data_IF_071901349763
#
_entry.id   IF_071901349763
#
_cell.length_a   1.000
_cell.length_b   1.000
_cell.length_c   1.000
_cell.angle_alpha   90.00
_cell.angle_beta   90.00
_cell.angle_gamma   90.00
#
_symmetry.space_group_name_H-M   'P 1'
#
loop_
_entity.id
_entity.type
_entity.pdbx_description
1 polymer ?
#
# COMPACT_ATOMS: atom_id res chain seq x y z
N UNK A 1 -28.47 53.94 -26.36
CA UNK A 1 -28.76 53.28 -25.61
C UNK A 1 -29.18 53.31 -24.22
N UNK A 2 -30.54 52.74 -23.65
CA UNK A 2 -30.87 52.95 -22.34
C UNK A 2 -30.20 51.93 -21.37
N UNK A 3 -30.29 52.42 -19.79
CA UNK A 3 -30.03 51.83 -18.79
C UNK A 3 -30.31 51.92 -17.99
N UNK A 4 -30.74 50.73 -17.37
CA UNK A 4 -31.62 50.46 -15.82
C UNK A 4 -30.55 50.79 -14.52
N UNK A 5 -30.84 51.17 -13.28
CA UNK A 5 -30.52 51.10 -12.26
C UNK A 5 -29.96 49.79 -11.90
N UNK A 6 -29.14 49.85 -10.40
CA UNK A 6 -29.21 48.65 -9.55
C UNK A 6 -30.24 48.06 -9.31
N UNK A 7 -31.37 48.74 -8.66
CA UNK A 7 -32.86 48.17 -8.02
C UNK A 7 -33.41 47.57 -8.87
N UNK A 8 -33.26 48.19 -10.16
CA UNK A 8 -33.98 47.63 -11.32
C UNK A 8 -34.21 46.28 -11.92
N UNK A 9 -32.25 46.55 -12.12
CA UNK A 9 -31.95 44.70 -12.06
C UNK A 9 -31.97 43.83 -11.68
N UNK A 10 -31.85 44.41 -10.10
CA UNK A 10 -32.03 43.49 -9.07
C UNK A 10 -33.43 43.22 -9.14
N UNK A 11 -34.66 43.57 -9.20
CA UNK A 11 -35.86 43.31 -9.52
C UNK A 11 -36.25 42.17 -10.80
N UNK A 12 -35.46 42.74 -11.67
CA UNK A 12 -35.58 42.24 -12.98
C UNK A 12 -35.03 40.55 -12.89
N UNK A 13 -34.13 40.50 -12.18
CA UNK A 13 -33.31 39.08 -12.21
C UNK A 13 -33.37 38.53 -10.91
N UNK A 14 -34.17 38.94 -10.06
CA UNK A 14 -34.81 38.15 -8.39
C UNK A 14 -32.96 37.50 -7.81
N UNK A 15 -32.56 39.36 -7.92
CA UNK A 15 -30.98 39.11 -6.73
C UNK A 15 -31.58 40.34 -6.15
N UNK A 16 -30.60 40.32 -5.13
CA UNK A 16 -30.37 41.60 -4.26
C UNK A 16 -29.54 42.00 -4.86
N UNK A 17 -29.59 43.70 -4.54
CA UNK A 17 -28.58 44.72 -4.96
C UNK A 17 -27.17 44.98 -4.64
N UNK A 18 -27.07 43.77 -3.87
CA UNK A 18 -25.42 43.86 -3.06
C UNK A 18 -25.37 43.20 -3.88
N UNK A 19 -25.83 42.04 -4.62
CA UNK A 19 -25.40 41.04 -5.69
C UNK A 19 -25.10 41.56 -6.63
N UNK A 20 -26.00 42.32 -7.52
CA UNK A 20 -25.93 43.02 -8.37
C UNK A 20 -24.84 44.14 -8.76
N UNK A 21 -24.26 44.91 -7.08
CA UNK A 21 -23.54 45.80 -7.17
C UNK A 21 -22.00 45.13 -7.30
N UNK A 22 -21.70 43.74 -6.92
CA UNK A 22 -21.34 42.74 -6.84
C UNK A 22 -20.36 42.29 -8.58
N UNK A 23 -21.59 42.02 -8.80
CA UNK A 23 -21.33 41.34 -10.44
C UNK A 23 -20.90 42.59 -11.40
N UNK A 24 -21.46 43.74 -11.01
CA UNK A 24 -20.56 45.29 -11.82
C UNK A 24 -18.93 45.04 -11.70
N UNK A 25 -18.98 45.51 -10.05
CA UNK A 25 -17.77 45.06 -9.46
C UNK A 25 -16.79 44.35 -10.66
N UNK A 26 -17.00 43.10 -10.38
CA UNK A 26 -16.59 41.66 -10.89
C UNK A 26 -16.44 41.74 -12.65
N UNK A 27 -16.93 43.18 -12.86
CA UNK A 27 -16.90 43.52 -14.59
C UNK A 27 -18.13 41.71 -15.14
N UNK A 28 -18.82 41.40 -14.83
CA UNK A 28 -19.49 39.85 -15.12
C UNK A 28 -21.02 40.87 -15.40
N UNK A 29 -21.00 41.78 -15.77
CA UNK A 29 -22.16 42.57 -15.98
C UNK A 29 -21.73 43.00 -17.57
N UNK A 30 -22.23 42.55 -18.69
CA UNK A 30 -21.60 43.51 -20.28
C UNK A 30 -22.25 44.66 -20.15
N UNK A 31 -20.99 45.93 -20.19
CA UNK A 31 -21.68 46.58 -20.41
C UNK A 31 -21.60 47.84 -19.67
N UNK A 32 -21.84 47.33 -17.86
CA UNK A 32 -22.29 48.53 -17.30
C UNK A 32 -21.03 49.22 -16.58
N UNK A 33 -21.67 50.32 -16.40
CA UNK A 33 -20.75 51.38 -16.34
C UNK A 33 -20.70 52.17 -14.70
N UNK A 34 -20.40 53.28 -14.51
CA UNK A 34 -20.15 53.41 -13.09
C UNK A 34 -19.95 55.09 -13.41
N UNK A 35 -21.02 55.27 -13.22
CA UNK A 35 -21.24 57.07 -13.54
C UNK A 35 -22.06 58.06 -12.11
N UNK A 36 -21.30 58.96 -11.62
CA UNK A 36 -21.95 59.52 -10.40
C UNK A 36 -21.75 58.61 -9.23
N UNK A 37 -21.16 57.91 -9.26
CA UNK A 37 -20.83 56.72 -7.86
C UNK A 37 -22.00 56.03 -8.02
N UNK A 38 -23.32 55.74 -9.06
CA UNK A 38 -23.86 54.69 -9.38
C UNK A 38 -23.60 53.66 -10.46
N UNK A 39 -24.04 52.55 -10.82
CA UNK A 39 -23.90 51.26 -11.42
C UNK A 39 -25.00 51.37 -12.71
N UNK A 40 -24.53 51.80 -13.50
CA UNK A 40 -25.92 51.89 -15.15
C UNK A 40 -25.72 50.83 -15.79
N UNK A 41 -26.92 49.70 -16.19
CA UNK A 41 -26.84 48.43 -16.59
C UNK A 41 -27.84 48.65 -17.95
N UNK A 42 -27.13 48.03 -19.23
CA UNK A 42 -27.54 48.13 -20.32
C UNK A 42 -29.34 47.39 -20.18
N UNK A 43 -29.97 47.97 -20.39
CA UNK A 43 -31.29 47.59 -20.64
C UNK A 43 -31.38 45.93 -21.18
N UNK A 44 -30.61 46.00 -22.33
CA UNK A 44 -30.60 44.48 -22.86
C UNK A 44 -29.27 43.24 -22.55
N UNK A 45 -29.10 43.98 -20.83
CA UNK A 45 -27.97 42.71 -20.50
C UNK A 45 -28.47 41.45 -19.77
N UNK A 46 -28.03 40.65 -20.32
CA UNK A 46 -28.76 39.27 -20.07
C UNK A 46 -28.39 38.57 -18.32
N UNK A 47 -28.86 38.64 -17.58
CA UNK A 47 -28.65 37.80 -16.33
C UNK A 47 -27.40 36.85 -16.10
N UNK A 48 -25.95 37.45 -15.55
CA UNK A 48 -25.10 36.50 -15.33
C UNK A 48 -25.47 35.16 -14.85
N UNK A 49 -24.55 34.08 -15.85
CA UNK A 49 -24.93 32.79 -15.03
C UNK A 49 -24.27 32.86 -13.34
N UNK A 50 -24.90 31.82 -12.80
CA UNK A 50 -24.31 31.75 -11.04
C UNK A 50 -23.23 31.00 -11.33
N UNK A 51 -21.69 31.25 -11.24
CA UNK A 51 -20.74 30.55 -10.82
C UNK A 51 -20.91 29.60 -9.72
N UNK A 52 -21.69 29.57 -9.35
CA UNK A 52 -22.35 28.34 -8.52
C UNK A 52 -22.57 27.27 -8.82
N UNK A 53 -23.40 27.34 -9.85
CA UNK A 53 -24.08 26.06 -10.71
C UNK A 53 -23.24 25.33 -11.53
N UNK A 54 -21.44 26.19 -11.66
CA UNK A 54 -21.03 25.45 -12.91
C UNK A 54 -19.93 24.80 -11.78
N UNK A 55 -20.15 24.43 -10.83
CA UNK A 55 -19.16 23.77 -9.71
C UNK A 55 -20.61 22.62 -10.00
N UNK A 56 -21.58 22.44 -10.39
CA UNK A 56 -22.39 21.05 -10.33
C UNK A 56 -22.30 20.36 -11.40
N UNK A 57 -21.85 20.41 -12.51
CA UNK A 57 -21.48 19.91 -13.93
C UNK A 57 -20.11 19.30 -13.80
N UNK A 58 -19.40 19.71 -12.71
CA UNK A 58 -18.11 18.87 -12.79
C UNK A 58 -19.04 17.69 -12.29
N UNK A 59 -18.79 16.79 -13.06
CA UNK A 59 -19.19 15.39 -12.51
C UNK A 59 -18.54 14.70 -11.01
N UNK A 60 -19.19 14.80 -9.94
CA UNK A 60 -18.21 14.43 -8.76
C UNK A 60 -18.40 12.94 -9.29
N UNK A 61 -17.13 12.28 -10.07
CA UNK A 61 -16.15 11.49 -9.67
C UNK A 61 -16.40 10.84 -8.27
N UNK A 62 -17.43 10.33 -7.56
CA UNK A 62 -17.81 9.89 -6.03
C UNK A 62 -16.69 9.28 -6.01
N UNK A 63 -15.06 9.30 -6.16
CA UNK A 63 -14.47 8.19 -5.45
C UNK A 63 -14.77 8.17 -4.46
N UNK A 64 -15.36 7.19 -4.56
CA UNK A 64 -15.64 6.13 -3.30
C UNK A 64 -14.74 5.96 -2.22
N UNK A 65 -14.74 6.91 -0.92
CA UNK A 65 -13.81 7.17 0.19
C UNK A 65 -13.45 5.48 0.33
N UNK A 66 -11.88 4.92 -0.30
CA UNK A 66 -11.84 3.82 0.34
C UNK A 66 -11.82 3.52 1.55
N UNK A 67 -12.44 2.59 2.35
CA UNK A 67 -12.35 2.26 3.56
C UNK A 67 -11.10 2.47 4.10
N UNK A 68 -11.05 2.75 5.79
CA UNK A 68 -10.02 2.68 6.31
C UNK A 68 -9.41 1.17 6.70
N UNK A 69 -8.14 0.83 6.77
CA UNK A 69 -7.32 -0.86 6.81
C UNK A 69 -7.83 -1.57 8.63
N UNK A 70 -8.61 -0.82 8.97
CA UNK A 70 -8.93 -1.82 10.52
C UNK A 70 -8.62 -3.38 10.20
N UNK A 71 -7.50 -3.79 11.01
CA UNK A 71 -7.31 -5.43 11.01
C UNK A 71 -6.46 -5.72 9.67
N UNK A 72 -6.33 -5.04 8.83
CA UNK A 72 -5.64 -5.78 7.53
C UNK A 72 -4.47 -5.71 7.58
N UNK A 73 -3.56 -6.99 7.26
CA UNK A 73 -2.46 -7.36 7.58
C UNK A 73 -1.54 -7.85 6.21
N UNK A 74 -2.31 -8.27 5.00
CA UNK A 74 -2.07 -8.44 3.91
C UNK A 74 -1.97 -7.49 3.28
N UNK A 75 -1.17 -7.16 2.41
CA UNK A 75 -0.41 -5.75 1.80
C UNK A 75 -1.76 -5.92 0.02
N UNK A 76 -1.12 -6.91 -0.09
CA UNK A 76 -2.66 -7.35 -1.43
C UNK A 76 -3.73 -6.65 -1.10
N UNK A 77 -4.28 -7.37 -0.52
CA UNK A 77 -5.66 -7.12 0.45
C UNK A 77 -5.63 -5.22 0.14
N UNK A 78 -4.67 -4.69 1.29
CA UNK A 78 -4.81 -3.41 1.56
C UNK A 78 -4.68 -2.17 0.40
N UNK A 79 -3.49 -3.01 -0.74
CA UNK A 79 -3.61 -2.07 -1.91
C UNK A 79 -4.87 -2.06 -2.62
N UNK A 80 -5.68 -2.95 -2.90
CA UNK A 80 -6.63 -3.71 -3.63
C UNK A 80 -7.39 -2.62 -3.29
N UNK A 81 -8.34 -2.87 -1.39
CA UNK A 81 -9.63 -2.41 -1.76
C UNK A 81 -9.47 -1.18 -0.43
N UNK A 82 -8.74 -0.97 0.00
CA UNK A 82 -8.33 0.15 1.21
C UNK A 82 -7.46 1.08 0.83
N UNK A 83 -8.03 2.44 1.55
CA UNK A 83 -6.69 3.19 1.63
C UNK A 83 -5.31 3.51 2.07
N UNK A 84 -4.61 3.45 1.17
CA UNK A 84 -3.17 2.77 1.68
C UNK A 84 -2.51 4.20 1.51
N UNK A 85 -2.03 4.31 2.99
CA UNK A 85 -0.44 5.54 2.74
C UNK A 85 0.67 5.17 2.47
N UNK A 86 1.19 5.43 1.36
CA UNK A 86 2.09 4.84 0.29
C UNK A 86 3.77 4.74 1.16
N UNK A 87 3.80 3.10 1.72
CA UNK A 87 5.50 3.40 2.34
C UNK A 87 6.26 2.82 1.54
N UNK A 88 6.48 2.63 0.13
CA UNK A 88 6.99 1.72 -0.35
C UNK A 88 8.32 2.50 -0.97
N UNK A 89 8.59 3.40 -0.47
CA UNK A 89 10.18 3.99 -0.66
C UNK A 89 10.80 3.08 0.42
N UNK A 90 10.80 2.40 1.37
CA UNK A 90 11.40 1.71 2.24
C UNK A 90 12.14 0.64 1.56
N UNK A 91 11.57 0.11 0.54
CA UNK A 91 11.84 -1.03 -0.30
C UNK A 91 12.89 -0.32 -0.77
N UNK A 92 13.36 0.60 -1.54
CA UNK A 92 13.98 1.44 -1.78
C UNK A 92 15.57 1.56 -1.13
N UNK A 93 15.28 2.24 0.44
CA UNK A 93 15.76 2.04 1.36
C UNK A 93 16.70 0.54 1.72
N UNK A 94 15.77 -0.31 1.70
CA UNK A 94 16.16 -1.72 1.76
C UNK A 94 17.25 -2.05 0.65
N UNK A 95 16.96 -2.02 -0.43
CA UNK A 95 17.87 -2.32 -1.69
C UNK A 95 19.08 -1.54 -1.86
N UNK A 96 19.15 -0.18 -1.17
CA UNK A 96 20.03 1.00 -1.39
C UNK A 96 21.07 0.01 -0.46
N UNK A 97 20.64 0.19 0.92
CA UNK A 97 21.59 0.19 2.41
C UNK A 97 21.95 -1.17 2.34
N UNK A 98 21.52 -2.39 1.43
CA UNK A 98 22.15 -3.83 1.56
C UNK A 98 21.93 -4.85 3.19
N UNK A 99 21.56 -4.57 4.20
CA UNK A 99 21.69 -4.33 5.51
C UNK A 99 22.11 -6.21 5.57
N UNK A 100 22.91 -6.79 6.13
CA UNK A 100 22.55 -7.83 6.58
C UNK A 100 21.53 -8.26 7.42
N UNK A 101 21.12 -7.51 8.32
CA UNK A 101 20.29 -7.86 9.33
C UNK A 101 19.23 -6.22 8.91
N UNK A 102 18.48 -5.79 9.39
CA UNK A 102 17.15 -5.16 9.84
C UNK A 102 16.69 -5.37 11.00
N UNK A 103 16.59 -4.26 11.69
CA UNK A 103 15.45 -4.65 13.04
C UNK A 103 14.67 -3.06 12.94
N UNK A 104 12.85 -3.82 12.95
CA UNK A 104 11.58 -2.70 12.59
C UNK A 104 11.77 -2.31 14.02
N UNK A 105 11.86 -1.85 14.07
CA UNK A 105 11.19 -1.03 15.89
C UNK A 105 10.20 0.15 15.69
N UNK A 106 9.06 -0.27 15.67
CA UNK A 106 7.79 0.00 15.74
C UNK A 106 6.95 0.14 17.22
N UNK A 107 6.29 0.80 17.29
CA UNK A 107 4.97 0.78 18.47
C UNK A 107 4.24 -0.24 17.74
N UNK A 108 2.88 -1.01 18.93
CA UNK A 108 2.52 -1.74 18.36
C UNK A 108 1.27 -1.21 17.12
N UNK A 109 0.57 -1.88 16.85
CA UNK A 109 -0.63 -0.70 15.39
C UNK A 109 0.11 0.42 14.32
N UNK A 110 1.64 0.23 14.31
CA UNK A 110 1.71 1.03 13.35
C UNK A 110 2.00 0.39 12.05
N UNK A 111 2.07 -0.56 11.76
CA UNK A 111 1.81 -1.45 10.65
C UNK A 111 3.00 -2.41 10.37
N UNK A 112 3.93 -2.92 11.01
CA UNK A 112 5.42 -3.42 11.72
C UNK A 112 4.64 -5.32 10.51
N UNK A 113 3.55 -5.40 10.52
CA UNK A 113 3.29 -6.90 10.19
C UNK A 113 3.00 -6.23 8.43
N UNK A 114 2.21 -5.61 8.01
CA UNK A 114 2.09 -5.16 6.77
C UNK A 114 3.20 -4.78 6.39
N UNK A 115 4.15 -3.85 6.69
CA UNK A 115 5.34 -3.47 6.03
C UNK A 115 6.20 -4.95 5.90
N UNK A 116 5.99 -5.71 6.62
CA UNK A 116 7.09 -7.14 6.11
C UNK A 116 6.26 -8.01 5.08
N UNK A 117 4.74 -7.84 5.22
CA UNK A 117 3.80 -8.54 3.93
C UNK A 117 4.31 -7.70 2.85
N UNK A 118 4.43 -6.77 2.76
CA UNK A 118 4.45 -5.66 1.73
C UNK A 118 5.97 -5.73 1.14
N UNK A 119 7.50 -6.50 1.81
CA UNK A 119 8.66 -6.83 2.07
C UNK A 119 8.41 -8.28 1.08
N UNK A 120 7.94 -8.93 1.83
CA UNK A 120 7.36 -10.48 0.98
C UNK A 120 6.37 -10.15 -0.35
N UNK A 121 5.70 -10.02 -0.44
CA UNK A 121 5.45 -9.07 -1.44
C UNK A 121 5.94 -8.83 -2.59
N UNK A 122 6.90 -7.91 -2.32
CA UNK A 122 7.63 -7.66 -3.24
C UNK A 122 8.66 -8.26 -3.59
N UNK A 123 9.66 -9.00 -2.92
CA UNK A 123 10.92 -9.76 -3.29
C UNK A 123 10.64 -11.53 -3.90
N UNK A 124 9.22 -11.56 -3.35
CA UNK A 124 9.37 -13.40 -3.25
C UNK A 124 8.63 -13.49 -5.16
N UNK A 125 9.47 -14.88 -5.15
CA UNK A 125 9.55 -15.21 -6.63
C UNK A 125 8.22 -16.03 -6.34
N UNK A 126 7.16 -15.29 -7.54
CA UNK A 126 5.78 -16.25 -7.40
C UNK A 126 5.19 -16.63 -8.80
N UNK A 127 4.61 -17.79 -8.65
CA UNK A 127 4.26 -18.18 -10.23
C UNK A 127 2.68 -16.81 -10.97
N UNK A 128 2.65 -15.75 -9.90
CA UNK A 128 1.76 -14.76 -10.30
C UNK A 128 2.57 -13.45 -10.45
N UNK A 129 2.22 -12.80 -11.17
CA UNK A 129 2.44 -11.63 -11.29
C UNK A 129 2.19 -10.23 -9.64
N UNK A 130 3.02 -10.24 -9.40
CA UNK A 130 2.80 -9.23 -8.34
C UNK A 130 3.09 -7.87 -8.52
N UNK A 131 3.49 -8.03 -9.21
CA UNK A 131 4.17 -6.49 -9.46
C UNK A 131 2.90 -5.25 -9.79
N UNK A 132 1.62 -6.05 -10.38
CA UNK A 132 0.36 -4.85 -10.31
C UNK A 132 0.20 -4.50 -9.07
N UNK A 133 0.60 -4.69 -8.07
CA UNK A 133 0.25 -3.92 -6.49
C UNK A 133 1.39 -2.65 -6.15
N UNK A 134 2.13 -3.02 -7.18
CA UNK A 134 3.57 -1.59 -7.04
C UNK A 134 3.47 -0.76 -8.39
N UNK A 135 2.98 -0.95 -9.57
CA UNK A 135 2.86 -0.06 -10.27
C UNK A 135 2.39 1.36 -10.49
N UNK A 136 1.27 1.48 -9.37
CA UNK A 136 1.03 2.79 -8.86
C UNK A 136 1.58 3.63 -7.74
N UNK A 137 2.67 3.02 -7.06
CA UNK A 137 3.44 3.30 -5.65
C UNK A 137 4.61 4.13 -6.19
N UNK A 138 5.34 4.65 -5.04
CA UNK A 138 6.88 5.23 -5.08
C UNK A 138 7.50 4.29 -5.73
N UNK A 139 7.84 2.79 -5.36
CA UNK A 139 8.60 2.44 -5.44
C UNK A 139 8.98 2.43 -6.97
N UNK A 140 7.94 2.21 -7.65
CA UNK A 140 7.88 1.81 -9.06
C UNK A 140 8.44 2.94 -10.14
N UNK A 141 8.10 4.47 -9.60
CA UNK A 141 9.02 5.84 -10.36
C UNK A 141 10.55 5.80 -9.73
N UNK A 142 10.83 5.09 -9.04
CA UNK A 142 11.93 5.25 -8.48
C UNK A 142 13.19 4.87 -9.25
N UNK A 143 12.82 3.89 -10.57
CA UNK A 143 14.05 3.42 -11.65
C UNK A 143 14.05 2.10 -11.57
N UNK A 144 14.54 1.25 -12.64
CA UNK A 144 14.24 0.15 -13.35
C UNK A 144 15.61 -0.36 -12.43
N UNK A 145 16.41 -0.30 -11.91
CA UNK A 145 17.12 -0.64 -10.73
C UNK A 145 16.21 -1.49 -9.49
N UNK A 146 15.22 -0.77 -9.14
CA UNK A 146 14.23 -1.09 -8.52
C UNK A 146 13.26 -1.98 -8.44
N UNK A 147 12.94 -1.50 -10.18
CA UNK A 147 11.81 -3.11 -10.77
C UNK A 147 12.44 -4.27 -10.94
N UNK A 148 13.81 -4.22 -11.00
CA UNK A 148 14.09 -6.00 -11.80
C UNK A 148 14.46 -6.60 -10.16
N UNK A 149 14.63 -5.76 -9.02
CA UNK A 149 14.71 -6.39 -8.21
C UNK A 149 13.20 -7.30 -7.55
N UNK A 150 12.11 -6.96 -7.94
CA UNK A 150 10.56 -7.09 -7.74
C UNK A 150 10.57 -8.71 -8.41
N UNK A 151 10.07 -9.44 -7.79
CA UNK A 151 9.80 -10.86 -7.72
C UNK A 151 11.30 -12.19 -7.43
N UNK A 152 12.18 -11.73 -7.35
CA UNK A 152 13.48 -12.29 -7.72
C UNK A 152 14.19 -13.36 -6.53
N UNK A 153 13.81 -13.15 -5.60
CA UNK A 153 13.78 -13.71 -4.02
C UNK A 153 13.30 -14.80 -3.78
N UNK A 154 13.92 -16.14 -3.24
CA UNK A 154 13.00 -16.85 -2.59
C UNK A 154 12.90 -16.05 -1.20
N UNK A 155 11.56 -15.89 -0.59
CA UNK A 155 11.19 -15.49 0.92
C UNK A 155 11.11 -16.43 1.67
N UNK A 156 11.83 -16.68 2.86
CA UNK A 156 11.60 -17.31 4.18
C UNK A 156 10.41 -16.15 5.06
N UNK A 157 9.52 -16.25 5.09
CA UNK A 157 8.61 -15.62 6.15
C UNK A 157 7.90 -16.48 7.49
N UNK A 158 8.35 -16.34 8.61
CA UNK A 158 7.38 -16.78 9.52
C UNK A 158 6.76 -15.46 10.41
N UNK A 159 5.80 -15.74 11.33
CA UNK A 159 5.08 -15.16 12.68
C UNK A 159 5.51 -16.09 13.90
N UNK A 160 5.86 -15.44 15.18
CA UNK A 160 5.33 -15.63 16.19
C UNK A 160 4.29 -15.63 16.64
N UNK A 161 3.63 -14.19 16.07
CA UNK A 161 2.32 -13.93 16.66
C UNK A 161 1.73 -14.89 17.65
N UNK A 162 1.07 -15.74 17.39
CA UNK A 162 0.49 -16.62 18.08
C UNK A 162 0.74 -17.84 19.31
N UNK A 163 1.94 -17.27 18.99
CA UNK A 163 2.82 -18.09 19.93
C UNK A 163 3.09 -18.08 21.81
N UNK A 164 2.02 -18.64 22.27
CA UNK A 164 1.75 -17.52 23.81
C UNK A 164 1.32 -18.89 24.65
N UNK A 165 2.32 -19.88 24.71
CA UNK A 165 1.60 -20.94 25.83
C UNK A 165 2.67 -21.36 27.36
N UNK A 166 1.72 -21.86 28.18
CA UNK A 166 2.15 -21.84 29.61
C UNK A 166 3.36 -22.69 29.31
N UNK A 167 3.27 -23.77 28.73
CA UNK A 167 4.94 -25.05 28.85
C UNK A 167 5.79 -24.38 27.49
N UNK A 168 6.94 -24.93 27.45
CA UNK A 168 7.77 -25.25 26.75
C UNK A 168 7.63 -26.00 25.88
N UNK A 169 7.30 -26.87 25.79
CA UNK A 169 6.48 -28.10 24.97
C UNK A 169 5.40 -27.55 23.93
N UNK A 170 4.46 -26.94 24.74
CA UNK A 170 3.74 -26.21 23.56
C UNK A 170 3.77 -25.21 22.90
N UNK A 171 4.98 -24.40 23.34
CA UNK A 171 5.51 -23.50 22.47
C UNK A 171 6.48 -24.19 21.38
N UNK A 172 6.93 -24.88 22.10
CA UNK A 172 8.36 -25.85 20.82
C UNK A 172 7.47 -26.63 19.83
N UNK A 173 6.26 -27.31 20.40
CA UNK A 173 5.62 -27.72 19.13
C UNK A 173 4.98 -27.13 17.98
N UNK A 174 4.21 -25.61 19.08
CA UNK A 174 3.67 -24.53 17.55
C UNK A 174 4.91 -24.11 16.92
N UNK A 175 6.11 -23.70 17.51
CA UNK A 175 7.53 -23.50 16.78
C UNK A 175 7.79 -24.42 15.67
N UNK A 176 7.61 -25.61 15.68
CA UNK A 176 7.93 -26.39 14.86
C UNK A 176 6.64 -26.67 13.66
N UNK A 177 5.32 -26.60 13.93
CA UNK A 177 4.21 -26.36 13.27
C UNK A 177 4.39 -25.16 12.29
N UNK A 178 4.94 -24.05 12.63
CA UNK A 178 5.13 -23.06 11.79
C UNK A 178 6.64 -23.22 10.87
N UNK A 179 7.49 -23.98 11.77
CA UNK A 179 8.85 -24.35 10.47
C UNK A 179 8.44 -25.40 9.91
N UNK A 180 7.40 -26.27 9.60
CA UNK A 180 6.96 -27.19 8.87
C UNK A 180 6.47 -26.51 7.67
N UNK A 181 5.24 -25.27 8.24
CA UNK A 181 4.74 -24.91 7.21
C UNK A 181 5.09 -24.11 6.55
N UNK A 182 6.62 -23.39 6.61
CA UNK A 182 7.14 -22.59 5.83
C UNK A 182 7.78 -23.42 4.49
N UNK A 183 8.53 -24.72 5.39
CA UNK A 183 9.04 -25.70 4.42
C UNK A 183 8.17 -26.04 3.37
N UNK A 184 6.94 -26.95 4.07
CA UNK A 184 5.62 -26.62 2.68
C UNK A 184 5.52 -26.13 2.09
N UNK A 185 5.47 -24.51 2.05
CA UNK A 185 5.79 -23.56 1.27
C UNK A 185 6.80 -23.36 0.10
N UNK A 186 7.53 -24.30 0.18
CA UNK A 186 8.68 -24.78 -0.61
C UNK A 186 9.16 -25.76 -1.19
N UNK A 187 7.73 -26.55 -1.41
CA UNK A 187 7.75 -27.89 -1.49
C UNK A 187 8.33 -28.11 -3.23
N UNK A 188 8.47 -26.89 -4.47
CA UNK A 188 9.51 -27.22 -5.17
C UNK A 188 10.57 -27.77 -4.49
N UNK A 189 11.35 -27.77 -4.01
CA UNK A 189 13.02 -28.15 -3.35
C UNK A 189 12.69 -29.50 -3.58
N UNK A 190 11.75 -30.30 -3.35
CA UNK A 190 11.32 -32.00 -2.93
C UNK A 190 11.85 -32.19 -4.77
N UNK A 191 11.30 -31.49 -6.09
CA UNK A 191 11.22 -32.10 -7.14
C UNK A 191 12.92 -31.14 -7.36
N UNK A 192 13.23 -30.76 -6.91
CA UNK A 192 14.53 -29.73 -7.54
C UNK A 192 15.87 -30.63 -7.85
N UNK A 193 16.18 -30.75 -9.03
CA UNK A 193 17.73 -31.57 -9.36
C UNK A 193 19.07 -30.52 -8.75
N UNK A 194 18.42 -29.61 -8.46
CA UNK A 194 19.41 -28.89 -7.18
C UNK A 194 19.73 -29.12 -6.08
N UNK A 195 18.57 -29.88 -5.18
CA UNK A 195 18.74 -30.50 -4.20
C UNK A 195 19.21 -31.59 -4.14
N UNK A 196 20.61 -31.93 -3.11
CA UNK A 196 20.50 -33.51 -2.70
C UNK A 196 19.86 -34.39 -2.09
N UNK A 197 19.99 -35.39 -2.23
CA UNK A 197 18.74 -36.46 -1.33
C UNK A 197 18.97 -36.44 0.34
N UNK A 198 20.27 -35.94 0.58
CA UNK A 198 20.11 -35.59 2.17
C UNK A 198 19.25 -34.26 2.22
N UNK A 199 19.64 -33.39 1.66
CA UNK A 199 18.61 -32.15 1.69
C UNK A 199 17.08 -32.31 1.93
N UNK A 200 16.48 -32.98 0.64
CA UNK A 200 15.59 -33.49 0.69
C UNK A 200 15.14 -34.68 1.78
N UNK A 201 15.77 -35.08 2.30
CA UNK A 201 15.67 -36.16 3.59
C UNK A 201 15.56 -35.24 4.71
N UNK A 202 16.45 -34.49 4.72
CA UNK A 202 15.93 -32.92 5.92
C UNK A 202 14.80 -32.70 6.08
N UNK A 203 14.65 -32.21 4.42
CA UNK A 203 13.11 -31.36 4.27
C UNK A 203 12.07 -32.31 4.62
N UNK A 204 11.97 -33.37 4.53
CA UNK A 204 10.87 -34.34 4.66
C UNK A 204 11.25 -34.67 5.99
N UNK A 205 12.21 -34.74 7.51
CA UNK A 205 12.10 -34.76 8.80
C UNK A 205 11.80 -33.76 9.36
N UNK A 206 11.89 -32.36 8.77
CA UNK A 206 11.56 -31.24 9.24
C UNK A 206 9.40 -31.18 9.36
N UNK A 207 9.26 -31.30 7.98
CA UNK A 207 7.65 -31.65 7.93
C UNK A 207 7.18 -32.49 8.34
N UNK A 208 7.24 -33.92 8.52
CA UNK A 208 6.84 -34.84 9.57
C UNK A 208 6.93 -34.70 10.92
N UNK A 209 8.01 -34.38 11.34
CA UNK A 209 8.19 -33.59 12.69
C UNK A 209 9.06 -34.64 13.40
N UNK A 210 9.86 -35.60 12.50
CA UNK A 210 10.97 -36.41 13.13
C UNK A 210 12.44 -36.36 13.58
N UNK A 211 12.39 -35.04 12.80
CA UNK A 211 13.72 -34.27 13.39
C UNK A 211 14.27 -33.79 14.58
N UNK A 212 15.49 -33.96 15.12
CA UNK A 212 15.83 -33.69 16.12
C UNK A 212 15.59 -32.31 16.58
N UNK A 213 15.54 -31.83 17.92
CA UNK A 213 15.62 -30.57 18.35
C UNK A 213 16.93 -29.94 18.10
N UNK A 214 17.78 -30.46 17.88
CA UNK A 214 19.66 -30.13 17.55
C UNK A 214 19.33 -29.52 16.10
N UNK A 215 18.85 -30.66 14.96
CA UNK A 215 18.78 -30.10 13.98
C UNK A 215 17.75 -29.13 13.41
N UNK A 216 16.13 -29.14 14.29
CA UNK A 216 15.31 -28.22 14.07
C UNK A 216 15.96 -26.60 14.46
N UNK A 217 17.06 -26.68 15.02
CA UNK A 217 18.03 -25.30 15.32
C UNK A 217 18.28 -24.73 14.34
N UNK A 218 18.60 -25.33 13.23
CA UNK A 218 19.36 -25.21 11.63
C UNK A 218 18.21 -25.13 10.66
N UNK A 219 17.04 -25.09 10.82
CA UNK A 219 16.02 -25.41 10.03
C UNK A 219 16.16 -23.86 8.86
N UNK A 220 15.93 -23.12 9.68
CA UNK A 220 16.15 -21.93 8.48
C UNK A 220 17.48 -21.61 7.89
N UNK A 221 18.61 -22.17 8.06
CA UNK A 221 19.85 -21.98 7.62
C UNK A 221 19.48 -23.61 6.48
N UNK A 222 19.35 -24.57 7.01
CA UNK A 222 19.09 -25.09 5.84
C UNK A 222 18.20 -25.38 4.59
N UNK A 223 16.64 -24.78 5.25
CA UNK A 223 16.06 -23.90 3.67
C UNK A 223 16.82 -22.84 3.15
N UNK A 224 17.39 -22.13 3.79
CA UNK A 224 17.69 -21.16 3.05
C UNK A 224 19.11 -21.21 2.29
N UNK A 225 19.90 -22.48 2.65
CA UNK A 225 20.82 -22.85 1.32
C UNK A 225 20.11 -23.65 0.51
N UNK A 226 19.17 -24.77 0.64
CA UNK A 226 18.22 -25.19 -0.41
C UNK A 226 17.92 -24.23 -1.28
N UNK A 227 17.01 -23.20 -0.95
CA UNK A 227 16.78 -22.25 -1.93
C UNK A 227 17.73 -21.38 -2.22
N UNK A 228 18.58 -21.10 -2.03
CA UNK A 228 19.74 -20.55 -2.78
C UNK A 228 20.36 -21.38 -3.66
N UNK A 229 20.38 -22.40 -3.84
CA UNK A 229 20.60 -23.59 -4.64
C UNK A 229 19.75 -23.86 -6.07
N UNK A 230 18.41 -23.40 -5.39
CA UNK A 230 17.35 -23.97 -6.07
C UNK A 230 17.28 -22.48 -7.38
N UNK A 231 17.08 -21.59 -6.16
CA UNK A 231 16.44 -19.85 -7.51
C UNK A 231 18.18 -19.12 -7.70
N UNK A 232 19.28 -19.99 -7.26
CA UNK A 232 20.66 -18.72 -7.26
C UNK A 232 20.21 -17.67 -7.07
N UNK A 233 19.91 -17.34 -5.80
CA UNK A 233 19.80 -16.59 -5.17
C UNK A 233 19.67 -16.29 -3.73
N UNK A 234 20.32 -15.41 -2.95
CA UNK A 234 20.26 -16.01 -1.44
C UNK A 234 18.47 -15.35 -0.95
N UNK A 235 18.03 -16.40 0.07
CA UNK A 235 16.87 -16.20 0.81
C UNK A 235 16.51 -14.59 1.59
N UNK A 236 15.45 -14.17 1.63
CA UNK A 236 15.10 -13.26 2.66
C UNK A 236 14.35 -13.88 3.53
N UNK A 237 15.27 -13.58 4.60
CA UNK A 237 14.45 -13.80 5.65
C UNK A 237 13.79 -13.21 6.13
N UNK A 238 12.35 -13.30 6.97
CA UNK A 238 11.50 -12.01 7.42
C UNK A 238 10.96 -12.51 8.49
N UNK A 239 10.81 -11.97 9.80
CA UNK A 239 10.36 -12.84 11.09
C UNK A 239 9.66 -12.02 12.07
N UNK A 240 8.35 -12.05 11.96
CA UNK A 240 7.34 -11.20 12.34
C UNK A 240 7.03 -11.58 13.89
N UNK A 241 7.11 -10.75 15.41
CA UNK A 241 6.95 -10.91 16.59
C UNK A 241 7.80 -11.70 17.09
N UNK A 242 9.33 -11.90 16.82
CA UNK A 242 9.90 -12.75 17.12
C UNK A 242 10.44 -12.87 19.33
N UNK A 243 9.81 -11.94 19.12
CA UNK A 243 10.10 -11.90 20.98
C UNK A 243 8.60 -11.98 21.89
N UNK A 244 7.56 -12.90 20.98
CA UNK A 244 6.48 -13.34 21.48
C UNK A 244 6.68 -14.96 22.07
N UNK A 245 7.91 -15.57 21.87
CA UNK A 245 8.02 -17.13 22.44
C UNK A 245 8.91 -16.71 23.51
N UNK A 246 9.26 -16.02 24.37
CA UNK A 246 10.14 -15.59 25.20
C UNK A 246 9.29 -15.52 26.67
#
# INVERSE_FOLDING_TARGET
>A
MSYMDVKTAADRWELTERRITTLCRDGRIAGAKKEGGLWLIPDDAEKPADGRRNKSSRAMKTTAKLPLPIGVSDFKELVSGYYYVDKTLMLKEFIDSKPKVSLFTRPRRFGKTLAMDMLKTFFEVSDTDTSKYFKNKKIWSCGEEYRREQGKYPVIFVTFKDIKFATWEQTYTAIREIIANEYLRHDVLLTSDKCNDFEKDYFRKVVDGTITEVSMARAFLELSHMLNKHYGRPAVIIIDEYDTPI
#
